data_IF_349667466225
#
_entry.id   IF_349667466225
#
_cell.length_a   1.000
_cell.length_b   1.000
_cell.length_c   1.000
_cell.angle_alpha   90.00
_cell.angle_beta   90.00
_cell.angle_gamma   90.00
#
_symmetry.space_group_name_H-M   'P 1'
#
loop_
_entity.id
_entity.type
_entity.pdbx_description
1 polymer ?
#
# COMPACT_ATOMS: atom_id res chain seq x y z
N UNK A 1 -7.62 14.88 -59.18
CA UNK A 1 -8.95 16.00 -58.00
C UNK A 1 -8.80 14.46 -57.14
N UNK A 2 -8.05 14.64 -55.74
CA UNK A 2 -7.84 13.51 -55.09
C UNK A 2 -8.23 13.93 -53.61
N UNK A 3 -8.94 13.38 -53.37
CA UNK A 3 -9.63 12.92 -51.94
C UNK A 3 -9.01 13.41 -50.62
N UNK A 4 -9.07 14.49 -49.06
CA UNK A 4 -8.12 14.25 -48.12
C UNK A 4 -8.36 13.12 -47.58
N UNK A 5 -7.47 12.86 -47.05
CA UNK A 5 -7.13 11.37 -45.95
C UNK A 5 -7.64 11.72 -44.72
N UNK A 6 -9.00 11.11 -44.34
CA UNK A 6 -9.58 11.04 -42.78
C UNK A 6 -8.57 10.15 -42.11
N UNK A 7 -8.24 10.83 -41.21
CA UNK A 7 -6.92 10.41 -39.89
C UNK A 7 -7.72 10.20 -38.79
N UNK A 8 -8.37 8.74 -38.89
CA UNK A 8 -8.97 8.36 -37.44
C UNK A 8 -7.49 7.99 -36.33
N UNK A 9 -7.44 8.85 -35.52
CA UNK A 9 -6.35 8.87 -34.21
C UNK A 9 -7.36 7.87 -33.66
N UNK A 10 -7.00 6.25 -33.56
CA UNK A 10 -6.92 5.43 -32.37
C UNK A 10 -7.00 5.73 -30.91
N UNK A 11 -6.89 6.38 -30.31
CA UNK A 11 -6.71 6.50 -28.66
C UNK A 11 -6.46 4.81 -27.81
N UNK A 12 -6.06 4.53 -28.16
CA UNK A 12 -5.81 2.97 -27.50
C UNK A 12 -5.83 3.46 -26.04
N UNK A 13 -6.81 3.43 -24.85
CA UNK A 13 -7.17 3.35 -23.78
C UNK A 13 -6.24 2.19 -22.74
N UNK A 14 -5.38 1.92 -22.66
CA UNK A 14 -4.39 1.15 -21.63
C UNK A 14 -5.60 1.24 -20.51
N UNK A 15 -5.76 -0.14 -20.02
CA UNK A 15 -6.70 -0.27 -18.73
C UNK A 15 -5.36 -0.11 -17.58
N UNK A 16 -5.75 1.15 -16.71
CA UNK A 16 -5.15 1.69 -15.47
C UNK A 16 -5.51 0.39 -15.06
N UNK A 17 -4.69 -0.38 -14.30
CA UNK A 17 -4.75 -1.07 -13.01
C UNK A 17 -4.98 -0.75 -11.97
N UNK A 18 -6.64 -0.27 -11.95
CA UNK A 18 -6.95 0.40 -10.43
C UNK A 18 -6.10 -0.20 -9.25
N UNK A 19 -5.45 0.41 -8.81
CA UNK A 19 -4.58 0.10 -7.62
C UNK A 19 -5.83 0.48 -6.38
N UNK A 20 -6.37 -0.73 -5.43
CA UNK A 20 -7.41 -0.35 -4.74
C UNK A 20 -7.18 0.48 -3.86
N UNK A 21 -7.24 1.70 -4.19
CA UNK A 21 -7.13 3.12 -3.23
C UNK A 21 -8.50 2.61 -2.17
N UNK A 22 -7.86 1.70 -0.89
CA UNK A 22 -8.22 0.98 0.47
C UNK A 22 -8.85 2.50 1.16
N UNK A 23 -10.11 2.69 1.27
CA UNK A 23 -11.02 3.87 1.65
C UNK A 23 -10.41 3.55 3.41
N UNK A 24 -10.38 4.77 4.17
CA UNK A 24 -9.91 4.33 5.27
C UNK A 24 -10.89 4.03 6.09
N UNK A 25 -12.09 3.74 5.84
CA UNK A 25 -13.07 3.42 6.22
C UNK A 25 -12.77 1.68 6.46
N UNK A 26 -12.17 1.03 5.57
CA UNK A 26 -12.19 -0.42 5.62
C UNK A 26 -10.56 -1.02 6.10
N UNK A 27 -9.82 -0.06 6.59
CA UNK A 27 -8.54 -0.02 7.60
C UNK A 27 -8.61 -0.87 8.44
N UNK A 28 -10.28 -0.61 9.50
CA UNK A 28 -10.55 -1.21 10.80
C UNK A 28 -10.84 -2.30 10.40
N UNK A 29 -11.58 -2.88 9.32
CA UNK A 29 -11.94 -4.50 9.22
C UNK A 29 -11.14 -5.35 8.05
N UNK A 30 -9.64 -5.09 7.98
CA UNK A 30 -8.45 -5.95 7.79
C UNK A 30 -7.47 -6.97 8.94
N UNK A 31 -7.43 -6.17 10.01
CA UNK A 31 -7.07 -7.28 11.10
C UNK A 31 -8.58 -7.28 12.25
N UNK A 32 -9.31 -8.08 12.00
CA UNK A 32 -10.33 -8.68 12.54
C UNK A 32 -10.37 -9.26 14.23
N UNK A 33 -8.94 -9.13 14.38
CA UNK A 33 -8.60 -9.50 15.69
C UNK A 33 -7.35 -8.66 16.51
N UNK A 34 -7.81 -8.32 17.55
CA UNK A 34 -7.14 -7.46 18.64
C UNK A 34 -6.29 -7.79 19.20
N UNK A 35 -4.95 -7.43 19.57
CA UNK A 35 -4.12 -7.83 20.69
C UNK A 35 -4.65 -7.29 21.82
N UNK A 36 -4.78 -8.83 22.39
CA UNK A 36 -4.69 -8.55 24.12
C UNK A 36 -3.69 -9.73 24.75
N UNK A 37 -3.81 -9.61 25.86
CA UNK A 37 -2.28 -10.23 26.59
C UNK A 37 -2.94 -11.54 26.74
N UNK A 38 -3.39 -12.38 25.94
CA UNK A 38 -3.38 -13.76 25.77
C UNK A 38 -3.71 -14.52 24.20
N UNK A 39 -3.59 -13.48 23.47
CA UNK A 39 -3.78 -13.74 22.14
C UNK A 39 -2.59 -13.66 21.07
N UNK A 40 -1.46 -13.17 21.92
CA UNK A 40 -0.12 -12.66 21.48
C UNK A 40 0.18 -13.28 20.09
N UNK A 41 -0.16 -15.15 20.24
CA UNK A 41 0.55 -15.78 19.05
C UNK A 41 -0.57 -15.84 17.89
N UNK A 42 -1.43 -15.80 18.28
CA UNK A 42 -2.91 -15.64 17.35
C UNK A 42 -2.62 -14.61 16.39
N UNK A 43 -2.55 -13.33 17.14
CA UNK A 43 -2.27 -12.11 16.55
C UNK A 43 -1.32 -11.63 15.94
N UNK A 44 -0.11 -12.66 16.41
CA UNK A 44 0.83 -12.29 15.20
C UNK A 44 1.05 -13.11 13.81
N UNK A 45 0.39 -14.34 14.20
CA UNK A 45 -0.09 -14.90 13.07
C UNK A 45 -1.36 -14.68 11.85
N UNK A 46 -2.17 -13.98 12.48
CA UNK A 46 -2.87 -12.96 11.09
C UNK A 46 -2.53 -12.10 11.21
N UNK A 47 -1.61 -11.26 11.65
CA UNK A 47 -0.73 -10.15 11.24
C UNK A 47 -0.01 -10.10 10.58
N UNK A 48 0.99 -11.03 10.73
CA UNK A 48 1.58 -11.58 9.87
C UNK A 48 1.12 -11.91 8.51
N UNK A 49 0.09 -12.51 8.04
CA UNK A 49 -0.72 -12.91 7.44
C UNK A 49 -1.17 -12.33 6.09
N UNK A 50 -1.99 -11.13 7.02
CA UNK A 50 -2.32 -9.65 6.72
C UNK A 50 -1.40 -8.73 6.51
N UNK A 51 -0.22 -8.12 6.81
CA UNK A 51 0.79 -7.58 6.16
C UNK A 51 1.46 -8.21 4.72
N UNK A 52 1.51 -9.86 4.76
CA UNK A 52 2.24 -10.67 3.48
C UNK A 52 1.28 -10.26 2.54
N UNK A 53 0.01 -10.24 2.79
CA UNK A 53 -0.93 -10.09 1.15
C UNK A 53 -1.37 -9.06 0.67
N UNK A 54 -1.18 -7.67 1.93
CA UNK A 54 -0.45 -6.19 1.32
C UNK A 54 0.83 -5.72 0.93
N UNK A 55 1.57 -6.81 0.87
CA UNK A 55 3.23 -6.56 0.60
C UNK A 55 3.65 -5.58 1.35
N UNK A 56 2.97 -5.80 3.08
CA UNK A 56 3.63 -4.78 3.63
C UNK A 56 4.24 -5.58 4.80
N UNK A 57 4.67 -6.67 4.90
CA UNK A 57 5.80 -7.38 5.57
C UNK A 57 6.70 -6.76 5.77
N UNK A 58 7.36 -6.74 4.97
CA UNK A 58 8.81 -6.64 4.49
C UNK A 58 9.41 -4.76 4.81
N UNK A 59 8.15 -4.14 5.51
CA UNK A 59 8.81 -3.21 6.35
C UNK A 59 8.65 -3.56 7.75
N UNK A 60 8.09 -4.50 8.13
CA UNK A 60 8.43 -5.33 9.81
C UNK A 60 9.13 -6.02 10.05
N UNK A 61 10.01 -6.64 8.88
CA UNK A 61 11.23 -7.64 8.86
C UNK A 61 12.32 -6.78 8.94
N UNK A 62 12.01 -5.41 8.12
CA UNK A 62 13.20 -4.44 7.85
C UNK A 62 14.02 -4.67 6.53
N UNK A 63 13.46 -5.85 5.73
CA UNK A 63 13.94 -6.08 4.31
C UNK A 63 13.88 -5.12 3.27
N UNK A 64 12.87 -4.03 3.49
CA UNK A 64 12.49 -3.12 2.93
C UNK A 64 12.90 -1.57 3.25
N UNK A 65 13.83 -0.83 2.80
CA UNK A 65 14.37 0.46 3.74
C UNK A 65 13.41 1.63 2.94
N UNK A 66 13.69 2.87 3.92
CA UNK A 66 13.30 3.61 3.15
C UNK A 66 14.36 4.44 2.33
N UNK A 67 13.83 4.57 1.15
CA UNK A 67 14.25 5.13 0.15
C UNK A 67 15.09 6.59 0.59
N UNK A 68 15.87 7.38 -0.06
CA UNK A 68 16.42 8.70 0.11
C UNK A 68 15.44 9.80 -0.47
N UNK A 69 15.02 10.60 0.43
CA UNK A 69 13.79 11.66 -0.35
C UNK A 69 14.03 12.14 -1.21
N UNK A 70 15.71 12.53 -1.94
CA UNK A 70 16.16 13.31 -2.66
C UNK A 70 17.42 12.02 -3.17
N UNK A 71 17.07 12.03 -4.94
CA UNK A 71 18.71 11.66 -5.41
C UNK A 71 19.03 12.62 -6.40
N UNK A 72 20.66 13.03 -5.53
CA UNK A 72 21.22 13.77 -5.58
C UNK A 72 20.12 15.16 -5.68
N UNK A 73 20.29 16.44 -6.41
CA UNK A 73 19.30 17.35 -5.84
C UNK A 73 17.76 17.24 -6.68
N UNK A 74 17.47 16.13 -7.12
CA UNK A 74 15.67 16.01 -7.27
C UNK A 74 15.26 14.92 -6.49
N UNK A 75 13.85 15.27 -6.17
CA UNK A 75 12.84 14.12 -5.38
C UNK A 75 13.00 13.21 -5.81
N UNK A 76 12.70 11.79 -5.47
CA UNK A 76 12.67 10.80 -5.40
C UNK A 76 11.51 10.03 -5.61
N UNK A 77 10.69 9.78 -6.41
CA UNK A 77 9.27 9.44 -6.66
C UNK A 77 9.02 8.30 -5.65
N UNK A 78 9.90 7.48 -5.48
CA UNK A 78 9.75 6.24 -4.71
C UNK A 78 9.80 6.61 -2.91
N UNK A 79 10.25 7.65 -2.88
CA UNK A 79 9.51 8.61 -1.25
C UNK A 79 8.26 8.66 -0.72
N UNK A 80 7.28 9.49 -1.64
CA UNK A 80 6.34 9.32 -1.62
C UNK A 80 5.14 7.81 -1.24
N UNK A 81 5.69 6.90 -2.16
CA UNK A 81 5.05 5.86 -2.47
C UNK A 81 5.49 4.69 -1.08
N UNK A 82 6.73 4.91 -0.68
CA UNK A 82 6.77 3.88 0.39
C UNK A 82 6.48 5.05 1.40
N UNK A 83 6.48 6.20 1.86
CA UNK A 83 5.95 7.05 2.97
C UNK A 83 4.62 6.56 3.31
N UNK A 84 3.73 6.36 2.01
CA UNK A 84 2.11 6.17 2.49
C UNK A 84 1.79 5.10 2.60
N UNK A 85 3.05 3.95 2.39
CA UNK A 85 2.84 2.18 2.73
C UNK A 85 3.22 2.24 4.00
N UNK A 86 4.26 2.87 4.53
CA UNK A 86 4.90 2.84 5.94
C UNK A 86 3.69 3.33 6.60
N UNK A 87 3.25 4.76 6.65
CA UNK A 87 1.97 4.95 7.14
C UNK A 87 0.61 4.22 7.48
N UNK A 88 0.25 3.72 6.10
CA UNK A 88 -0.53 2.22 6.34
C UNK A 88 -0.51 1.13 7.27
N UNK A 89 1.01 0.84 7.03
CA UNK A 89 1.57 -0.18 7.76
C UNK A 89 1.15 -0.02 9.15
N UNK A 90 1.90 1.47 9.97
CA UNK A 90 1.93 1.68 11.46
C UNK A 90 0.24 1.88 11.69
N UNK A 91 -0.99 2.58 10.99
CA UNK A 91 -2.20 2.41 11.15
C UNK A 91 -2.60 1.33 11.43
N UNK A 92 -2.82 0.21 10.57
CA UNK A 92 -2.96 -1.19 10.80
C UNK A 92 -2.66 -1.67 12.15
N UNK A 93 -1.58 -1.71 12.41
CA UNK A 93 -0.82 -2.45 13.46
C UNK A 93 -1.08 -1.45 14.65
N UNK A 94 -1.43 -0.24 14.72
CA UNK A 94 -2.48 0.52 15.49
C UNK A 94 -3.70 0.01 15.77
N UNK A 95 -4.25 0.19 15.05
CA UNK A 95 -5.64 -0.60 14.76
C UNK A 95 -5.86 -1.64 15.11
N UNK A 96 -4.73 -2.73 15.11
CA UNK A 96 -5.24 -4.07 16.03
C UNK A 96 -4.92 -4.25 17.29
N UNK A 97 -4.39 -2.94 18.37
CA UNK A 97 -3.97 -3.23 19.75
C UNK A 97 -5.47 -2.31 20.38
N UNK A 98 -5.51 -3.43 21.55
CA UNK A 98 -6.64 -3.34 22.21
C UNK A 98 -6.19 -1.78 23.02
N UNK A 99 -7.35 -1.22 22.95
CA UNK A 99 -7.58 -0.20 24.15
C UNK A 99 -6.68 -0.56 25.45
N UNK A 100 -6.29 0.19 25.89
CA UNK A 100 -5.25 0.18 27.65
C UNK A 100 -6.45 -0.43 28.72
#
# INVERSE_FOLDING_TARGET
MVNPAETNSSTSTEPSFLSPEIAPNHVASLIPLKLTKDNYLLWKDITTLVLQNYGMYSLVDGSETSPPPLIGTQANPAYPIWLKKDRTCRLWLTASLSEP
#
